data_IF_679211526007
#
_entry.id   IF_679211526007
#
_cell.length_a   1.000
_cell.length_b   1.000
_cell.length_c   1.000
_cell.angle_alpha   90.00
_cell.angle_beta   90.00
_cell.angle_gamma   90.00
#
_symmetry.space_group_name_H-M   'P 1'
#
loop_
_entity.id
_entity.type
_entity.pdbx_description
1 polymer ?
#
# COMPACT_ATOMS: atom_id res chain seq x y z
N UNK A 1 -7.14 -15.42 26.69
CA UNK A 1 -6.79 -15.42 25.48
C UNK A 1 -6.68 -16.46 24.42
N UNK A 2 -7.78 -17.65 25.08
CA UNK A 2 -7.55 -18.58 24.60
C UNK A 2 -9.27 -18.33 23.51
N UNK A 3 -8.77 -18.63 22.13
CA UNK A 3 -9.70 -18.42 21.24
C UNK A 3 -11.04 -19.28 21.63
N UNK A 4 -11.90 -18.74 21.19
CA UNK A 4 -13.68 -19.64 21.64
C UNK A 4 -13.89 -19.40 20.62
N UNK A 5 -13.95 -18.48 19.89
CA UNK A 5 -14.93 -18.39 18.12
C UNK A 5 -14.06 -17.76 17.33
N UNK A 6 -14.38 -18.27 15.82
CA UNK A 6 -13.73 -17.60 14.81
C UNK A 6 -15.28 -17.40 13.82
N UNK A 7 -15.45 -16.23 13.53
CA UNK A 7 -16.09 -16.32 12.17
C UNK A 7 -16.06 -15.36 10.89
N UNK A 8 -16.35 -16.29 9.90
CA UNK A 8 -16.64 -15.38 8.72
C UNK A 8 -17.35 -14.54 7.89
N UNK A 9 -17.45 -13.67 7.34
CA UNK A 9 -18.84 -13.31 6.26
C UNK A 9 -18.16 -12.35 4.99
N UNK A 10 -18.79 -12.77 4.32
CA UNK A 10 -19.17 -11.88 2.79
C UNK A 10 -19.11 -10.24 3.01
N UNK A 11 -18.25 -9.24 2.94
CA UNK A 11 -18.86 -7.99 2.69
C UNK A 11 -18.25 -7.72 1.44
N UNK A 12 -18.41 -6.07 0.65
CA UNK A 12 -17.87 -5.49 0.29
C UNK A 12 -16.67 -4.15 0.49
N UNK A 13 -15.70 -4.37 -0.69
CA UNK A 13 -14.39 -3.50 -0.76
C UNK A 13 -14.99 -2.26 -1.20
N UNK A 14 -14.20 -1.09 -1.56
CA UNK A 14 -14.55 0.04 -2.16
C UNK A 14 -14.76 0.20 -3.18
N UNK A 15 -14.61 -0.64 -4.36
CA UNK A 15 -15.20 -0.42 -5.44
C UNK A 15 -16.47 -2.04 -6.04
N UNK A 16 -16.48 -2.27 -4.35
CA UNK A 16 -18.31 -3.06 -4.37
C UNK A 16 -17.84 -4.65 -4.93
N UNK A 17 -16.72 -4.65 -4.59
CA UNK A 17 -16.91 -6.15 -5.07
C UNK A 17 -16.63 -7.04 -3.60
N UNK A 18 -16.74 -8.43 -3.66
CA UNK A 18 -16.96 -8.95 -3.01
C UNK A 18 -15.71 -8.87 -1.68
N UNK A 19 -15.34 -8.87 -0.30
CA UNK A 19 -14.51 -9.36 -0.14
C UNK A 19 -14.68 -10.15 1.72
N UNK A 20 -13.49 -10.39 2.22
CA UNK A 20 -13.96 -11.55 3.71
C UNK A 20 -13.66 -10.25 5.06
N UNK A 21 -14.93 -10.79 5.67
CA UNK A 21 -14.32 -10.06 7.45
C UNK A 21 -14.29 -11.30 8.14
N UNK A 22 -13.19 -10.98 8.50
CA UNK A 22 -13.08 -12.26 10.04
C UNK A 22 -13.56 -11.64 11.21
N UNK A 23 -14.45 -12.02 12.72
CA UNK A 23 -14.29 -12.01 14.12
C UNK A 23 -13.74 -12.95 14.54
N UNK A 24 -12.66 -12.46 15.75
CA UNK A 24 -12.40 -13.41 16.25
C UNK A 24 -12.57 -13.13 18.19
N UNK A 25 -13.28 -13.94 18.53
CA UNK A 25 -13.68 -13.64 20.41
C UNK A 25 -12.61 -14.61 21.06
N UNK A 26 -11.76 -14.20 21.98
CA UNK A 26 -11.52 -15.20 22.98
C UNK A 26 -12.42 -15.62 24.19
N UNK A 27 -12.08 -16.70 24.84
CA UNK A 27 -13.14 -16.83 26.14
C UNK A 27 -13.36 -15.62 27.52
N UNK A 28 -12.21 -14.88 27.44
CA UNK A 28 -12.16 -13.31 28.09
C UNK A 28 -13.37 -12.68 27.90
N UNK A 29 -14.10 -12.62 26.45
CA UNK A 29 -14.71 -11.68 25.87
C UNK A 29 -14.26 -10.98 24.74
N UNK A 30 -12.63 -10.60 24.81
CA UNK A 30 -11.93 -9.75 24.06
C UNK A 30 -12.44 -10.04 22.48
N UNK A 31 -12.08 -9.04 21.56
CA UNK A 31 -12.64 -8.94 20.38
C UNK A 31 -12.02 -8.73 19.41
N UNK A 32 -11.88 -9.31 18.03
CA UNK A 32 -10.87 -8.45 16.85
C UNK A 32 -11.41 -8.55 15.33
N UNK A 33 -12.13 -8.15 15.18
CA UNK A 33 -12.71 -7.81 13.36
C UNK A 33 -11.48 -7.10 13.30
N UNK A 34 -11.25 -8.03 11.65
CA UNK A 34 -10.66 -7.40 10.63
C UNK A 34 -11.14 -7.76 9.10
N UNK A 35 -11.05 -6.64 8.19
CA UNK A 35 -11.64 -6.87 6.47
C UNK A 35 -10.51 -6.65 5.86
N UNK A 36 -10.26 -7.86 4.62
CA UNK A 36 -9.06 -7.94 3.76
C UNK A 36 -9.13 -7.17 2.35
N UNK A 37 -8.73 -6.24 2.25
CA UNK A 37 -8.50 -5.19 1.18
C UNK A 37 -7.93 -6.35 -0.63
N UNK A 38 -8.13 -6.02 -1.22
CA UNK A 38 -8.20 -6.61 -2.75
C UNK A 38 -7.21 -5.67 -3.40
N UNK A 39 -6.43 -5.97 -4.91
CA UNK A 39 -5.65 -5.55 -5.64
C UNK A 39 -6.82 -5.40 -6.74
N UNK A 40 -6.27 -4.22 -8.04
CA UNK A 40 -6.59 -4.05 -9.32
C UNK A 40 -5.59 -4.83 -10.12
N UNK A 41 -4.40 -4.44 -10.25
CA UNK A 41 -3.28 -5.23 -10.55
C UNK A 41 -2.67 -6.15 -9.26
N UNK A 42 -2.47 -7.07 -9.72
CA UNK A 42 -1.12 -8.15 -9.02
C UNK A 42 -0.25 -8.65 -9.64
N UNK A 43 0.78 -8.25 -9.06
CA UNK A 43 2.26 -9.42 -9.21
C UNK A 43 2.11 -10.29 -9.40
N UNK A 44 2.62 -10.96 -10.18
CA UNK A 44 2.45 -12.36 -11.07
C UNK A 44 3.27 -12.90 -9.86
N UNK A 45 3.94 -13.15 -8.54
CA UNK A 45 4.11 -13.87 -7.41
C UNK A 45 3.82 -13.07 -6.05
N UNK A 46 2.07 -12.75 -5.88
CA UNK A 46 1.60 -12.19 -4.85
C UNK A 46 1.04 -13.96 -4.33
N UNK A 47 0.85 -13.79 -3.21
CA UNK A 47 -0.17 -14.87 -2.61
C UNK A 47 -1.60 -14.94 -2.89
N UNK A 48 -2.21 -16.02 -3.15
CA UNK A 48 -3.23 -15.71 -4.62
C UNK A 48 -4.73 -15.67 -3.34
N UNK A 49 -5.78 -14.25 -3.61
CA UNK A 49 -6.62 -14.09 -2.97
C UNK A 49 -7.96 -15.57 -4.01
N UNK A 50 -8.80 -16.09 -3.35
CA UNK A 50 -9.45 -17.20 -3.31
C UNK A 50 -11.09 -16.43 -3.88
N UNK A 51 -11.10 -16.47 -5.30
CA UNK A 51 -12.52 -16.15 -5.68
C UNK A 51 -13.16 -17.51 -6.25
N UNK A 52 -14.51 -17.47 -5.81
CA UNK A 52 -15.62 -18.48 -6.21
C UNK A 52 -15.70 -18.43 -7.69
N UNK A 53 -15.58 -17.56 -8.91
CA UNK A 53 -15.48 -18.09 -10.71
C UNK A 53 -16.90 -18.42 -11.16
N UNK A 54 -18.05 -18.16 -9.80
CA UNK A 54 -19.02 -18.44 -10.09
C UNK A 54 -20.08 -16.76 -10.75
N UNK A 55 -19.62 -16.87 -12.03
CA UNK A 55 -20.53 -15.71 -12.92
C UNK A 55 -22.26 -15.14 -12.26
N UNK A 56 -23.11 -15.89 -11.90
CA UNK A 56 -24.23 -15.87 -11.09
C UNK A 56 -24.01 -14.68 -10.27
N UNK A 57 -22.85 -14.84 -9.66
CA UNK A 57 -23.20 -13.81 -8.42
C UNK A 57 -21.56 -12.92 -8.10
N UNK A 58 -21.67 -11.47 -8.26
CA UNK A 58 -20.67 -10.88 -8.45
C UNK A 58 -20.00 -10.81 -9.67
N UNK A 59 -20.54 -11.16 -10.74
CA UNK A 59 -19.60 -11.61 -12.14
C UNK A 59 -18.57 -12.50 -11.78
N UNK A 60 -18.52 -13.64 -10.95
CA UNK A 60 -17.39 -13.98 -10.54
C UNK A 60 -16.56 -13.79 -9.54
N UNK A 61 -17.24 -12.67 -8.94
CA UNK A 61 -16.00 -12.38 -7.57
C UNK A 61 -16.48 -12.30 -6.26
N UNK A 62 -17.00 -13.47 -6.11
CA UNK A 62 -17.87 -13.84 -5.00
C UNK A 62 -16.48 -14.36 -4.07
N UNK A 63 -16.41 -14.39 -2.97
CA UNK A 63 -15.43 -15.03 -2.04
C UNK A 63 -16.36 -15.83 -1.13
N UNK A 64 -16.91 -17.18 -1.42
CA UNK A 64 -17.93 -17.71 -0.31
C UNK A 64 -16.37 -19.00 -0.05
N UNK A 65 -16.29 -19.46 -1.04
CA UNK A 65 -14.93 -20.40 -0.93
C UNK A 65 -14.14 -19.91 0.41
N UNK A 66 -13.60 -19.23 0.43
CA UNK A 66 -13.05 -18.10 1.32
C UNK A 66 -13.46 -17.89 2.71
N UNK A 67 -14.87 -17.86 2.92
CA UNK A 67 -15.39 -17.41 3.76
C UNK A 67 -15.34 -18.89 4.32
N UNK A 68 -16.05 -20.35 3.80
CA UNK A 68 -15.74 -21.61 4.30
C UNK A 68 -14.27 -21.94 4.72
N UNK A 69 -13.96 -21.57 4.22
CA UNK A 69 -12.21 -21.84 4.57
C UNK A 69 -12.18 -21.48 5.82
N UNK A 70 -12.38 -20.54 6.32
CA UNK A 70 -12.48 -19.51 7.47
C UNK A 70 -13.16 -20.40 8.36
N UNK A 71 -14.77 -20.57 8.09
CA UNK A 71 -15.74 -21.18 9.31
C UNK A 71 -15.48 -22.53 9.54
N UNK A 72 -15.30 -23.56 8.22
CA UNK A 72 -15.07 -25.12 8.04
C UNK A 72 -13.82 -26.09 8.24
N UNK A 73 -12.79 -24.82 8.34
CA UNK A 73 -11.60 -25.46 8.13
C UNK A 73 -10.65 -24.79 9.35
N UNK A 74 -10.40 -23.52 8.82
CA UNK A 74 -9.19 -22.30 10.01
C UNK A 74 -10.36 -22.16 11.40
N UNK A 75 -11.31 -22.07 11.77
CA UNK A 75 -11.73 -21.92 12.89
C UNK A 75 -11.68 -23.16 13.98
N UNK A 76 -12.09 -24.01 13.64
CA UNK A 76 -12.30 -25.62 14.13
C UNK A 76 -10.54 -25.72 14.70
N UNK A 77 -9.51 -25.54 13.65
CA UNK A 77 -8.21 -25.70 13.72
C UNK A 77 -7.34 -25.05 14.53
N UNK A 78 -8.05 -24.03 14.90
CA UNK A 78 -7.63 -22.58 16.33
C UNK A 78 -8.18 -22.40 17.03
N UNK A 79 -9.23 -23.03 17.83
CA UNK A 79 -9.86 -22.88 18.74
C UNK A 79 -8.77 -23.70 19.74
N UNK A 80 -8.81 -22.56 20.90
CA UNK A 80 -8.09 -23.13 21.87
C UNK A 80 -6.88 -22.46 22.34
N UNK A 81 -6.14 -21.94 21.01
CA UNK A 81 -5.37 -21.74 20.73
C UNK A 81 -4.73 -19.91 22.01
N UNK A 82 -3.67 -19.90 22.16
CA UNK A 82 -3.83 -18.00 22.53
C UNK A 82 -3.18 -17.41 21.75
N UNK A 83 -4.24 -16.33 21.69
CA UNK A 83 -4.13 -15.32 20.87
C UNK A 83 -2.80 -14.29 21.10
N UNK A 84 -2.42 -14.18 21.84
CA UNK A 84 -1.43 -13.96 22.49
C UNK A 84 -0.04 -14.51 21.71
N UNK A 85 0.12 -15.42 20.32
CA UNK A 85 0.91 -16.60 20.45
C UNK A 85 0.82 -16.31 18.73
N UNK A 86 0.90 -14.86 18.26
CA UNK A 86 0.70 -14.52 16.73
C UNK A 86 1.79 -15.39 15.27
N UNK A 87 2.77 -15.62 16.26
CA UNK A 87 3.65 -16.15 14.92
C UNK A 87 3.39 -17.52 15.02
N UNK A 88 2.52 -18.20 16.23
CA UNK A 88 2.83 -19.87 16.73
C UNK A 88 1.34 -19.63 15.41
N UNK A 89 0.17 -18.74 15.52
CA UNK A 89 -0.98 -18.81 14.84
C UNK A 89 -0.66 -19.11 13.55
N UNK A 90 -0.12 -17.46 13.04
CA UNK A 90 0.39 -17.58 11.36
C UNK A 90 0.84 -18.47 10.72
N UNK A 91 2.06 -19.43 11.53
CA UNK A 91 2.58 -20.63 10.88
C UNK A 91 1.97 -21.65 10.73
N UNK A 92 1.10 -21.76 12.20
CA UNK A 92 -0.08 -23.03 12.02
C UNK A 92 -0.89 -22.84 11.03
N UNK A 93 -1.49 -21.63 10.24
CA UNK A 93 -2.16 -21.06 9.06
C UNK A 93 -1.81 -21.48 7.79
N UNK A 94 -0.45 -21.19 7.64
CA UNK A 94 -0.08 -21.71 6.51
C UNK A 94 0.62 -23.21 6.78
N UNK A 95 0.98 -23.99 7.82
CA UNK A 95 0.85 -25.35 7.09
C UNK A 95 -0.29 -25.86 7.02
N UNK A 96 -1.68 -25.35 7.49
CA UNK A 96 -2.82 -26.10 7.08
C UNK A 96 -2.80 -25.53 5.80
N UNK A 97 -2.77 -24.67 4.89
CA UNK A 97 -3.22 -24.47 3.57
C UNK A 97 -2.04 -25.30 2.98
N UNK A 98 -0.88 -25.47 3.34
CA UNK A 98 0.64 -26.16 2.86
C UNK A 98 0.75 -25.97 1.28
N UNK A 99 0.47 -24.63 0.79
CA UNK A 99 0.57 -24.43 -0.62
C UNK A 99 1.44 -23.02 -0.16
N UNK A 100 2.70 -22.85 -1.15
CA UNK A 100 3.67 -21.69 -0.92
C UNK A 100 2.77 -20.31 -1.05
N UNK A 101 1.64 -20.48 -1.86
CA UNK A 101 0.87 -18.91 -2.44
C UNK A 101 -0.08 -19.03 -1.64
N UNK A 102 -0.64 -20.07 -0.78
CA UNK A 102 -1.81 -19.94 0.16
C UNK A 102 -3.25 -19.89 -0.96
N UNK A 103 -3.17 -20.84 -1.90
CA UNK A 103 -3.65 -20.68 -2.95
C UNK A 103 -4.97 -21.78 -2.55
N UNK A 104 -4.64 -22.65 -1.59
CA UNK A 104 -5.99 -23.87 -0.82
C UNK A 104 -6.93 -23.23 -0.30
N UNK A 105 -6.76 -22.44 0.64
CA UNK A 105 -7.37 -21.75 1.69
C UNK A 105 -7.74 -20.56 1.57
N UNK A 106 -6.80 -19.46 0.34
CA UNK A 106 -7.13 -18.49 0.44
C UNK A 106 -5.98 -17.25 0.96
N UNK A 107 -5.20 -16.80 0.82
CA UNK A 107 -4.49 -15.31 1.08
C UNK A 107 -5.41 -14.81 1.78
N UNK A 108 -6.56 -14.43 1.29
CA UNK A 108 -7.86 -13.61 2.16
C UNK A 108 -8.10 -14.36 3.03
N UNK A 109 -8.43 -15.36 3.44
CA UNK A 109 -9.01 -16.18 4.14
C UNK A 109 -7.65 -15.99 5.64
N UNK A 110 -6.53 -16.35 5.38
CA UNK A 110 -5.60 -16.59 6.20
C UNK A 110 -5.51 -15.16 6.41
N UNK A 111 -5.21 -13.84 5.99
CA UNK A 111 -4.79 -12.83 6.22
C UNK A 111 -5.93 -12.51 6.84
N UNK A 112 -7.67 -12.35 6.95
CA UNK A 112 -8.28 -11.74 8.09
C UNK A 112 -8.55 -12.15 9.54
N UNK A 113 -7.93 -13.78 9.32
CA UNK A 113 -8.03 -14.67 10.93
C UNK A 113 -6.49 -13.98 11.09
N UNK A 114 -5.61 -14.10 10.53
CA UNK A 114 -4.30 -13.26 11.61
C UNK A 114 -4.48 -11.89 11.76
N UNK A 115 -4.67 -10.81 11.11
CA UNK A 115 -5.17 -9.55 11.69
C UNK A 115 -6.16 -9.54 12.78
N UNK A 116 -7.31 -10.34 12.71
CA UNK A 116 -8.53 -10.40 13.75
C UNK A 116 -7.89 -11.23 14.68
N UNK A 117 -7.21 -11.94 15.17
CA UNK A 117 -6.63 -12.16 15.70
C UNK A 117 -5.37 -11.39 16.90
N UNK A 118 -4.43 -10.32 15.86
CA UNK A 118 -3.62 -9.65 16.54
C UNK A 118 -4.63 -8.42 17.46
N UNK A 119 -6.11 -8.04 16.22
CA UNK A 119 -6.78 -7.40 16.78
C UNK A 119 -7.30 -8.06 18.24
N UNK A 120 -7.76 -8.90 18.32
CA UNK A 120 -8.32 -9.52 19.83
C UNK A 120 -7.62 -9.76 20.92
N UNK A 121 -6.08 -9.78 20.84
CA UNK A 121 -4.83 -9.82 21.42
C UNK A 121 -4.44 -8.44 22.17
N UNK A 122 -4.79 -7.45 21.42
CA UNK A 122 -4.78 -6.38 21.73
C UNK A 122 -5.59 -5.70 22.85
N UNK A 123 -6.98 -6.01 22.27
CA UNK A 123 -8.03 -5.82 23.33
C UNK A 123 -7.81 -6.48 24.10
N UNK A 124 -7.61 -7.95 24.45
CA UNK A 124 -6.85 -8.97 25.42
C UNK A 124 -6.35 -7.88 26.28
N UNK A 125 -5.37 -7.26 25.94
CA UNK A 125 -4.21 -6.91 26.86
C UNK A 125 -4.83 -5.25 27.25
N UNK A 126 -5.94 -4.75 26.51
CA UNK A 126 -6.15 -3.51 26.74
C UNK A 126 -5.45 -2.12 26.49
N UNK A 127 -4.26 -2.39 25.10
CA UNK A 127 -3.65 -1.58 24.44
C UNK A 127 -3.70 -1.49 23.30
N UNK A 128 -3.33 -0.13 22.83
CA UNK A 128 -4.10 -0.06 21.04
C UNK A 128 -3.03 -1.13 19.86
N UNK A 129 -4.05 -1.26 19.25
CA UNK A 129 -3.07 -2.60 18.45
C UNK A 129 -1.51 -2.12 17.64
N UNK A 130 -1.18 -0.37 17.56
CA UNK A 130 0.26 -0.09 17.37
C UNK A 130 1.35 -0.79 18.39
N UNK A 131 0.70 -0.66 19.64
CA UNK A 131 1.40 -1.14 21.09
C UNK A 131 1.70 -2.69 21.19
N UNK A 132 0.53 -3.45 20.86
CA UNK A 132 0.62 -4.44 20.84
C UNK A 132 1.87 -5.13 19.53
N UNK A 133 1.66 -4.41 18.14
CA UNK A 133 2.67 -5.15 17.59
C UNK A 133 4.03 -5.08 17.65
N UNK A 134 4.16 -3.26 18.08
CA UNK A 134 5.70 -2.75 17.90
C UNK A 134 6.47 -2.43 19.56
N UNK A 135 5.03 -2.77 20.30
CA UNK A 135 5.72 -2.77 22.03
C UNK A 135 6.07 -0.95 21.80
N UNK A 136 7.07 -0.75 23.14
CA UNK A 136 6.95 0.46 23.78
C UNK A 136 7.73 1.39 22.90
N UNK A 137 8.85 0.98 21.89
CA UNK A 137 9.25 2.21 21.40
C UNK A 137 8.43 2.70 19.54
N UNK A 138 6.92 1.95 19.27
CA UNK A 138 6.45 2.42 18.39
C UNK A 138 5.49 3.67 19.00
N UNK A 139 6.00 4.62 18.32
CA UNK A 139 6.38 6.29 18.29
C UNK A 139 6.39 7.02 16.77
N UNK A 140 6.84 6.42 15.91
CA UNK A 140 6.85 7.14 15.09
C UNK A 140 5.32 6.87 13.61
N UNK A 141 5.19 7.99 13.96
CA UNK A 141 4.16 8.53 12.73
C UNK A 141 4.34 8.43 11.01
N UNK A 142 4.39 8.50 10.43
CA UNK A 142 4.23 8.36 9.15
C UNK A 142 4.29 9.24 8.19
N UNK A 143 5.30 10.10 6.99
CA UNK A 143 5.64 10.73 6.53
C UNK A 143 4.42 9.77 5.20
N UNK A 144 2.88 10.66 5.05
CA UNK A 144 2.28 10.42 4.02
C UNK A 144 2.85 10.60 2.37
N UNK A 145 2.55 9.53 1.43
CA UNK A 145 2.57 9.66 0.03
C UNK A 145 1.48 9.56 -0.26
N UNK A 146 0.49 10.71 -0.92
CA UNK A 146 -0.76 10.98 -1.15
C UNK A 146 -0.86 11.01 -2.73
N UNK A 147 -1.84 10.42 -3.34
CA UNK A 147 -2.24 10.13 -3.91
C UNK A 147 -2.89 11.21 -4.49
N UNK A 148 -2.58 12.28 -5.78
CA UNK A 148 -3.61 13.03 -5.96
C UNK A 148 -4.20 13.11 -7.43
N UNK A 149 -3.55 12.42 -8.56
CA UNK A 149 -3.62 12.55 -9.83
C UNK A 149 -3.10 10.70 -10.23
N UNK A 150 -4.19 10.20 -11.06
CA UNK A 150 -4.36 8.76 -11.17
C UNK A 150 -4.37 8.65 -12.71
N UNK A 151 -3.48 8.02 -13.63
CA UNK A 151 -2.90 7.52 -15.25
C UNK A 151 -3.28 5.98 -15.05
N UNK A 152 -2.22 5.64 -15.75
CA UNK A 152 -2.03 4.25 -16.37
C UNK A 152 -3.45 3.13 -15.78
N UNK A 153 -3.47 1.98 -15.51
CA UNK A 153 -4.55 1.63 -15.31
C UNK A 153 -5.76 1.80 -14.42
N UNK A 154 -5.38 2.64 -14.11
CA UNK A 154 -6.31 3.50 -12.90
C UNK A 154 -7.07 4.62 -13.43
N UNK A 155 -6.74 4.96 -14.67
CA UNK A 155 -7.63 6.03 -15.45
C UNK A 155 -7.28 5.87 -16.78
N UNK A 156 -8.47 6.59 -17.61
CA UNK A 156 -8.47 6.62 -18.83
C UNK A 156 -7.77 7.84 -19.41
N UNK A 157 -6.95 8.68 -18.57
CA UNK A 157 -5.88 9.63 -18.55
C UNK A 157 -5.25 9.29 -19.70
N UNK A 158 -4.39 10.00 -20.93
CA UNK A 158 -3.51 9.67 -21.53
C UNK A 158 -2.18 9.57 -20.93
N UNK A 159 -2.04 8.69 -20.22
CA UNK A 159 -0.29 9.23 -18.93
C UNK A 159 -0.08 7.95 -18.70
N UNK A 160 1.10 7.35 -18.80
CA UNK A 160 1.59 6.13 -18.42
C UNK A 160 1.72 5.51 -16.91
N UNK A 161 2.02 6.53 -16.03
CA UNK A 161 2.42 6.80 -14.70
C UNK A 161 1.15 6.36 -13.97
N UNK A 162 0.70 5.00 -12.74
CA UNK A 162 -0.65 5.16 -12.57
C UNK A 162 -0.26 5.82 -11.47
N UNK A 163 0.56 6.71 -10.83
CA UNK A 163 0.50 7.59 -9.15
C UNK A 163 1.04 8.73 -9.66
N UNK A 164 0.69 9.71 -8.82
CA UNK A 164 1.52 10.97 -8.65
C UNK A 164 1.07 11.67 -8.07
N UNK A 165 1.96 11.44 -6.40
CA UNK A 165 1.72 11.81 -5.20
C UNK A 165 2.80 13.21 -4.33
N UNK A 166 1.87 13.54 -3.61
CA UNK A 166 2.45 14.92 -2.85
C UNK A 166 3.13 14.11 -1.04
N UNK A 167 4.09 14.27 -1.13
CA UNK A 167 4.54 14.22 0.41
C UNK A 167 4.80 15.47 1.15
N UNK A 168 3.91 15.74 2.40
CA UNK A 168 4.43 16.29 3.16
C UNK A 168 5.57 16.38 4.15
N UNK A 169 6.96 16.68 3.71
CA UNK A 169 8.03 16.22 4.24
C UNK A 169 8.17 17.59 5.31
N UNK A 170 7.63 18.74 5.30
CA UNK A 170 8.26 19.94 6.28
C UNK A 170 7.40 20.43 7.39
N UNK A 171 6.28 19.16 7.71
CA UNK A 171 5.28 19.19 8.33
C UNK A 171 6.41 19.00 9.74
N UNK A 172 5.42 19.39 10.85
CA UNK A 172 5.97 19.25 12.25
C UNK A 172 5.33 18.38 12.72
N UNK A 173 4.43 17.57 12.49
CA UNK A 173 3.45 16.71 12.92
C UNK A 173 2.73 15.99 12.09
N UNK A 174 2.35 14.76 11.92
CA UNK A 174 1.24 14.14 11.14
C UNK A 174 -0.05 14.40 10.66
N UNK A 175 -0.56 15.00 11.64
CA UNK A 175 -1.74 16.22 11.76
C UNK A 175 -1.60 17.60 10.70
N UNK A 176 -0.48 18.16 11.04
CA UNK A 176 -0.05 18.90 9.94
C UNK A 176 0.26 18.87 8.92
N UNK A 177 0.68 17.33 8.51
CA UNK A 177 0.99 17.14 6.93
C UNK A 177 -0.27 16.53 6.52
N UNK A 178 -0.74 15.75 7.07
CA UNK A 178 -2.35 15.83 6.44
C UNK A 178 -2.66 17.16 6.15
N UNK A 179 -3.07 17.46 6.58
CA UNK A 179 -3.93 19.75 7.07
C UNK A 179 -3.06 20.14 5.45
N UNK A 180 -1.86 20.07 5.42
CA UNK A 180 -0.84 20.44 4.19
C UNK A 180 -1.78 19.69 2.71
N UNK A 181 -1.29 18.71 2.74
CA UNK A 181 -2.19 17.51 1.59
C UNK A 181 -3.40 17.94 1.29
N UNK A 182 -4.64 18.01 2.21
CA UNK A 182 -5.80 18.42 2.30
C UNK A 182 -6.00 19.51 1.07
N UNK A 183 -4.83 20.85 1.93
CA UNK A 183 -5.12 22.20 0.86
C UNK A 183 -4.43 21.83 -0.50
N UNK A 184 -3.49 21.29 -0.55
CA UNK A 184 -2.68 21.17 -1.81
C UNK A 184 -3.89 20.20 -3.15
N UNK A 185 -4.59 18.64 -2.14
CA UNK A 185 -5.75 18.57 -3.30
C UNK A 185 -6.89 19.50 -3.55
N UNK A 186 -6.88 20.45 -2.30
CA UNK A 186 -8.22 21.40 -3.00
C UNK A 186 -8.08 22.12 -3.92
N UNK A 187 -6.95 22.93 -3.56
CA UNK A 187 -6.10 23.75 -4.50
C UNK A 187 -5.63 23.45 -6.28
N UNK A 188 -5.57 22.07 -6.24
CA UNK A 188 -5.60 21.23 -7.08
C UNK A 188 -6.55 21.14 -8.41
N UNK A 189 -7.68 21.01 -7.26
CA UNK A 189 -9.18 20.76 -7.75
C UNK A 189 -9.41 21.89 -8.51
N UNK A 190 -9.07 23.19 -7.35
CA UNK A 190 -9.50 24.07 -8.34
C UNK A 190 -8.97 24.30 -9.93
N UNK A 191 -7.49 24.28 -9.80
CA UNK A 191 -6.60 24.35 -10.94
C UNK A 191 -7.57 23.53 -12.21
N UNK A 192 -7.54 22.51 -11.57
CA UNK A 192 -8.16 21.69 -12.49
C UNK A 192 -9.72 21.95 -13.42
N UNK A 193 -10.88 22.64 -12.67
CA UNK A 193 -11.94 23.70 -12.73
C UNK A 193 -11.74 24.57 -13.35
N UNK A 194 -10.45 24.99 -13.24
CA UNK A 194 -10.32 26.13 -13.83
C UNK A 194 -10.38 25.91 -15.22
N UNK A 195 -9.11 25.12 -15.35
CA UNK A 195 -8.68 24.99 -17.05
C UNK A 195 -10.09 23.85 -17.77
N UNK A 196 -11.47 23.49 -17.25
CA UNK A 196 -12.02 22.82 -17.68
C UNK A 196 -11.96 21.38 -18.07
N UNK A 197 -10.92 20.89 -17.06
CA UNK A 197 -10.87 19.42 -16.93
C UNK A 197 -11.80 18.66 -15.25
N UNK A 198 -11.59 17.39 -15.97
CA UNK A 198 -12.53 16.31 -14.72
C UNK A 198 -12.27 17.14 -13.34
N UNK A 199 -12.79 16.82 -12.73
CA UNK A 199 -12.74 16.45 -10.98
C UNK A 199 -13.21 15.55 -10.17
N UNK A 200 -13.67 14.35 -11.14
CA UNK A 200 -14.14 13.08 -11.13
C UNK A 200 -12.64 12.32 -10.64
N UNK A 201 -12.76 11.46 -9.01
CA UNK A 201 -12.01 10.71 -8.78
C UNK A 201 -11.96 9.34 -8.58
N UNK A 202 -10.66 8.60 -8.79
CA UNK A 202 -10.90 7.26 -9.61
C UNK A 202 -11.11 6.85 -7.63
N UNK A 203 -10.54 4.76 -8.08
CA UNK A 203 -10.30 3.96 -6.33
C UNK A 203 -9.75 4.44 -5.98
N UNK A 204 -8.51 5.22 -5.52
CA UNK A 204 -7.80 5.87 -4.69
C UNK A 204 -8.34 7.24 -3.93
N UNK A 205 -9.01 7.73 -4.94
CA UNK A 205 -9.61 9.55 -4.79
C UNK A 205 -8.92 10.55 -5.48
N UNK A 206 -7.78 10.11 -6.19
CA UNK A 206 -6.85 11.15 -6.55
C UNK A 206 -7.76 11.37 -7.98
N UNK A 207 -7.68 12.70 -8.48
CA UNK A 207 -8.23 13.13 -9.94
C UNK A 207 -7.56 12.27 -11.10
N UNK A 208 -8.54 12.01 -12.03
CA UNK A 208 -8.29 11.70 -13.68
C UNK A 208 -8.52 12.35 -14.47
N UNK A 209 -7.91 13.25 -14.66
CA UNK A 209 -8.23 14.83 -15.68
C UNK A 209 -7.82 13.61 -17.20
N UNK A 210 -7.69 14.36 -18.26
CA UNK A 210 -7.16 14.48 -19.42
C UNK A 210 -6.18 15.88 -19.79
N UNK A 211 -4.64 15.12 -19.17
CA UNK A 211 -4.05 15.84 -19.17
C UNK A 211 -2.81 15.81 -20.89
N UNK A 212 -2.08 16.40 -20.90
CA UNK A 212 -0.76 16.58 -21.83
C UNK A 212 0.53 15.83 -21.55
N UNK A 213 0.06 14.85 -20.45
CA UNK A 213 1.06 13.95 -20.37
C UNK A 213 1.94 14.10 -19.22
N UNK A 214 2.85 13.26 -18.47
CA UNK A 214 3.50 13.10 -17.40
C UNK A 214 4.26 14.62 -16.91
N UNK A 215 4.82 15.43 -17.70
CA UNK A 215 5.16 16.59 -17.12
C UNK A 215 3.79 17.75 -16.80
N UNK A 216 2.76 18.06 -17.71
CA UNK A 216 1.25 18.22 -17.25
C UNK A 216 0.98 18.09 -16.37
N UNK A 217 1.04 16.86 -15.76
CA UNK A 217 0.28 16.26 -14.52
C UNK A 217 1.77 16.88 -13.54
N UNK A 218 3.00 16.86 -13.50
CA UNK A 218 4.57 17.12 -12.40
C UNK A 218 3.44 19.11 -12.29
N UNK A 219 3.63 19.80 -13.41
CA UNK A 219 3.59 21.07 -13.20
C UNK A 219 2.07 21.38 -12.84
N UNK A 220 0.96 20.50 -12.72
CA UNK A 220 -0.10 20.87 -12.19
C UNK A 220 0.21 20.72 -10.65
N UNK A 221 0.80 19.70 -10.52
CA UNK A 221 0.95 19.77 -8.72
C UNK A 221 1.88 20.69 -8.27
N UNK A 222 2.78 21.31 -8.98
CA UNK A 222 3.42 22.14 -8.74
C UNK A 222 2.81 23.61 -8.81
N UNK A 223 2.40 24.06 -9.56
CA UNK A 223 0.99 24.92 -8.70
C UNK A 223 0.30 24.98 -8.54
N UNK A 224 -0.17 23.63 -7.65
CA UNK A 224 -1.27 23.20 -6.58
C UNK A 224 -0.22 23.42 -5.06
N UNK A 225 0.69 23.04 -5.20
CA UNK A 225 1.43 22.90 -3.62
C UNK A 225 1.95 24.71 -3.64
N UNK A 226 2.14 25.35 -4.63
CA UNK A 226 2.14 26.86 -4.67
C UNK A 226 1.14 27.76 -4.51
N UNK A 227 0.32 27.35 -4.94
CA UNK A 227 -1.24 28.00 -4.89
C UNK A 227 -1.83 27.84 -3.68
N UNK A 228 -1.50 26.76 -2.82
CA UNK A 228 -1.93 26.48 -1.36
C UNK A 228 -0.95 27.00 -0.35
N UNK A 229 0.07 27.77 -0.58
CA UNK A 229 0.79 28.58 -0.29
C UNK A 229 2.23 27.72 0.61
N UNK A 230 2.77 26.87 -0.17
CA UNK A 230 3.71 26.08 0.69
C UNK A 230 4.94 25.89 -0.65
N UNK A 231 6.61 25.65 -0.42
CA UNK A 231 7.11 25.70 -1.28
C UNK A 231 7.42 24.05 -1.57
N UNK A 232 7.21 23.90 -2.85
CA UNK A 232 7.85 22.79 -3.56
C UNK A 232 9.06 22.20 -2.98
N UNK A 233 9.61 21.08 -2.80
CA UNK A 233 10.73 20.49 -2.72
C UNK A 233 11.35 20.42 -1.17
N UNK A 234 10.60 21.70 -0.24
CA UNK A 234 10.89 21.84 0.77
C UNK A 234 10.21 21.19 2.13
N UNK A 235 8.72 22.09 1.94
CA UNK A 235 7.19 21.63 2.40
C UNK A 235 6.62 20.45 2.24
N UNK A 236 6.92 20.15 0.78
CA UNK A 236 5.56 19.40 -0.27
C UNK A 236 6.97 18.96 -1.18
N UNK A 237 6.82 17.51 -1.17
CA UNK A 237 7.70 16.52 -2.53
C UNK A 237 7.01 15.89 -3.16
N UNK A 238 7.32 15.09 -4.21
CA UNK A 238 6.65 14.40 -5.31
C UNK A 238 7.28 13.22 -4.96
N UNK A 239 6.22 12.47 -5.09
CA UNK A 239 6.46 10.85 -4.82
C UNK A 239 5.72 10.16 -6.49
N UNK A 240 5.90 9.25 -7.15
CA UNK A 240 5.65 8.78 -8.42
C UNK A 240 5.41 7.51 -7.89
N UNK A 241 4.34 6.54 -8.95
CA UNK A 241 4.41 5.21 -8.62
C UNK A 241 4.02 5.07 -10.44
N UNK A 242 4.88 4.58 -11.26
CA UNK A 242 5.24 4.37 -12.92
C UNK A 242 4.02 3.13 -12.97
N UNK A 243 4.51 1.52 -12.05
CA UNK A 243 3.93 0.24 -12.09
C UNK A 243 4.27 0.11 -13.48
N UNK A 244 5.53 0.07 -13.91
CA UNK A 244 6.15 0.02 -15.09
C UNK A 244 6.39 -1.28 -15.73
N UNK A 245 5.75 -2.23 -15.25
CA UNK A 245 5.44 -3.78 -15.57
C UNK A 245 3.62 -3.89 -16.73
N UNK A 246 2.99 -2.66 -16.16
CA UNK A 246 2.00 -2.58 -16.98
C UNK A 246 1.98 -2.46 -18.63
N UNK A 247 2.99 -1.20 -18.49
CA UNK A 247 3.78 -1.22 -20.18
C UNK A 247 4.88 -1.24 -20.41
N UNK A 248 5.27 -2.56 -20.00
CA UNK A 248 6.33 -3.14 -20.61
C UNK A 248 6.05 -4.61 -20.92
N UNK A 249 6.66 -4.87 -22.07
CA UNK A 249 6.36 -5.75 -23.13
C UNK A 249 7.66 -6.08 -24.10
N UNK A 250 8.33 -6.80 -24.07
CA UNK A 250 8.99 -8.24 -24.83
C UNK A 250 10.50 -6.77 -24.98
N UNK A 251 10.86 -6.71 -23.35
CA UNK A 251 12.05 -5.56 -23.55
C UNK A 251 12.44 -4.67 -23.94
N UNK A 252 11.08 -3.78 -23.69
CA UNK A 252 10.75 -2.54 -24.10
C UNK A 252 9.26 -2.26 -23.42
N UNK A 253 9.53 -0.94 -22.58
CA UNK A 253 8.93 0.43 -21.74
C UNK A 253 7.66 0.96 -22.99
N UNK A 254 6.64 0.53 -23.22
CA UNK A 254 5.94 1.11 -24.27
C UNK A 254 5.08 1.97 -24.02
N UNK A 255 5.19 3.41 -23.83
CA UNK A 255 3.93 4.13 -23.77
C UNK A 255 3.05 4.50 -24.37
N UNK A 256 3.24 3.99 -25.83
CA UNK A 256 2.12 4.14 -26.82
C UNK A 256 0.76 3.34 -26.02
N UNK A 257 0.96 2.46 -25.15
CA UNK A 257 0.24 1.78 -24.35
C UNK A 257 -1.24 2.63 -24.00
N UNK A 258 -0.83 3.77 -23.11
CA UNK A 258 -1.22 4.74 -22.49
C UNK A 258 -1.27 6.31 -22.82
N UNK A 259 -0.23 6.55 -23.69
CA UNK A 259 0.08 7.94 -24.35
C UNK A 259 -0.69 7.97 -25.60
N UNK A 260 -1.39 6.95 -26.41
CA UNK A 260 -1.40 6.95 -27.82
C UNK A 260 -0.40 6.19 -28.64
N UNK A 261 -0.77 6.21 -29.65
CA UNK A 261 0.06 5.82 -31.50
C UNK A 261 1.36 6.97 -31.04
N UNK A 262 1.53 8.09 -30.48
CA UNK A 262 2.93 9.00 -30.58
C UNK A 262 3.80 8.65 -29.16
N UNK A 263 3.30 7.65 -28.77
CA UNK A 263 3.90 7.60 -26.91
C UNK A 263 5.28 6.76 -27.17
N UNK A 264 6.12 7.25 -26.51
CA UNK A 264 7.53 6.43 -26.74
C UNK A 264 7.82 5.27 -26.61
N UNK A 265 8.97 4.76 -27.09
CA UNK A 265 8.83 3.43 -26.73
C UNK A 265 10.78 2.87 -26.16
N UNK A 266 10.61 2.76 -24.94
CA UNK A 266 12.08 2.97 -24.34
C UNK A 266 12.72 1.67 -24.33
N UNK A 267 14.33 1.44 -24.25
CA UNK A 267 14.45 0.10 -23.38
C UNK A 267 14.39 0.37 -22.01
N UNK A 268 15.85 -0.16 -21.32
CA UNK A 268 15.94 0.01 -20.10
C UNK A 268 16.79 0.99 -19.88
N UNK A 269 17.55 1.29 -20.59
CA UNK A 269 18.72 2.42 -21.10
C UNK A 269 18.11 3.88 -20.81
N UNK A 270 17.17 3.81 -22.14
CA UNK A 270 16.42 4.98 -22.04
C UNK A 270 15.02 5.41 -20.70
N UNK A 271 14.62 4.13 -20.44
CA UNK A 271 13.90 4.70 -19.71
C UNK A 271 14.00 4.74 -18.20
N UNK A 272 15.30 4.28 -17.79
CA UNK A 272 16.65 5.38 -16.55
C UNK A 272 16.71 7.17 -16.84
N UNK A 273 17.30 7.11 -18.11
CA UNK A 273 17.16 8.19 -18.32
C UNK A 273 16.16 9.36 -18.21
N UNK A 274 14.92 9.06 -18.83
CA UNK A 274 13.88 9.45 -18.81
C UNK A 274 13.63 9.79 -17.24
N UNK A 275 13.25 8.42 -16.61
CA UNK A 275 12.80 8.88 -14.73
C UNK A 275 14.05 9.79 -14.22
N UNK A 276 15.60 9.89 -14.50
CA UNK A 276 16.37 10.56 -13.92
C UNK A 276 16.53 11.84 -14.41
N UNK A 277 15.66 12.15 -15.62
CA UNK A 277 15.57 13.96 -16.29
C UNK A 277 14.41 13.94 -15.37
N UNK A 278 13.62 13.28 -15.12
CA UNK A 278 12.53 14.09 -14.03
C UNK A 278 12.99 14.49 -13.16
N UNK A 279 13.34 13.65 -12.12
CA UNK A 279 14.20 13.65 -11.23
C UNK A 279 15.24 14.77 -10.78
N UNK A 280 15.79 15.25 -11.78
CA UNK A 280 16.71 16.19 -11.83
C UNK A 280 15.91 17.91 -11.78
N UNK A 281 14.94 17.45 -12.73
CA UNK A 281 13.95 18.67 -13.34
C UNK A 281 12.81 18.97 -11.97
N UNK A 282 12.30 17.86 -11.55
CA UNK A 282 11.10 18.30 -10.40
C UNK A 282 11.82 17.75 -9.50
N UNK A 283 10.88 18.25 -7.79
CA UNK A 283 11.55 18.11 -6.60
C UNK A 283 10.67 16.32 -6.36
N UNK A 284 11.25 15.55 -6.87
CA UNK A 284 10.57 13.88 -6.51
C UNK A 284 11.92 13.24 -5.80
N UNK A 285 11.12 12.84 -5.04
CA UNK A 285 12.24 11.89 -3.88
C UNK A 285 11.64 10.96 -3.79
N UNK A 286 11.22 9.90 -4.49
CA UNK A 286 10.45 8.59 -4.68
C UNK A 286 9.88 8.46 -5.80
N UNK A 287 10.20 7.18 -6.76
CA UNK A 287 10.02 6.39 -7.25
C UNK A 287 9.45 5.40 -6.98
N UNK A 288 8.27 4.38 -7.12
CA UNK A 288 7.79 3.66 -7.56
C UNK A 288 7.54 2.58 -8.64
N UNK A 289 7.99 1.08 -8.73
CA UNK A 289 8.42 0.74 -9.64
C UNK A 289 8.53 1.19 -11.13
N UNK A 290 9.46 1.87 -11.02
CA UNK A 290 10.14 2.64 -12.66
C UNK A 290 10.76 1.56 -13.34
N UNK A 291 10.96 0.44 -12.86
CA UNK A 291 11.10 -1.11 -13.81
C UNK A 291 10.36 -2.15 -13.85
N UNK A 292 10.32 -2.95 -14.59
CA UNK A 292 9.14 -3.80 -14.43
C UNK A 292 9.47 -5.11 -13.93
N UNK A 293 9.31 -5.81 -13.02
CA UNK A 293 8.89 -6.33 -12.05
C UNK A 293 10.20 -7.65 -12.51
N UNK A 294 10.40 -8.14 -13.63
CA UNK A 294 11.35 -9.16 -14.37
C UNK A 294 12.28 -7.84 -14.73
N UNK A 295 12.43 -6.97 -15.04
CA UNK A 295 13.60 -6.22 -15.35
C UNK A 295 14.62 -6.03 -14.02
N UNK A 296 15.23 -7.21 -13.59
CA UNK A 296 16.19 -7.10 -12.27
C UNK A 296 17.67 -6.34 -12.97
N UNK A 297 18.04 -6.52 -14.17
CA UNK A 297 19.06 -5.42 -14.99
C UNK A 297 18.78 -4.06 -14.83
N UNK A 298 17.11 -3.50 -16.13
CA UNK A 298 16.64 -2.18 -15.28
C UNK A 298 17.15 -2.02 -13.74
N UNK A 299 16.54 -2.56 -13.02
CA UNK A 299 16.65 -2.22 -11.93
C UNK A 299 17.88 -1.81 -11.49
N UNK A 300 18.81 -2.88 -11.43
CA UNK A 300 20.16 -2.19 -11.29
C UNK A 300 20.47 -0.87 -11.62
N UNK A 301 20.36 -0.72 -12.50
CA UNK A 301 20.53 0.28 -13.87
C UNK A 301 20.03 1.62 -12.71
N UNK A 302 18.67 1.49 -12.75
CA UNK A 302 18.23 2.72 -12.08
C UNK A 302 18.87 3.11 -10.72
N UNK A 303 18.92 2.03 -10.26
CA UNK A 303 19.34 2.02 -8.51
C UNK A 303 21.04 2.69 -8.59
N UNK A 304 21.97 2.25 -9.55
CA UNK A 304 23.05 3.00 -9.70
C UNK A 304 23.24 4.51 -10.21
N UNK A 305 22.34 4.56 -11.03
CA UNK A 305 21.96 6.04 -11.15
C UNK A 305 21.25 7.06 -10.62
N UNK A 306 20.25 5.93 -9.57
CA UNK A 306 19.55 7.03 -8.68
C UNK A 306 19.57 6.97 -7.48
N UNK A 307 19.84 5.88 -6.95
CA UNK A 307 19.59 5.07 -5.51
C UNK A 307 20.35 5.88 -4.38
N UNK A 308 20.86 6.41 -4.85
CA UNK A 308 21.87 7.70 -3.85
C UNK A 308 21.28 8.95 -3.52
N UNK A 309 19.92 9.31 -4.27
CA UNK A 309 19.62 10.96 -3.85
C UNK A 309 18.07 10.74 -3.73
N UNK A 310 17.54 9.39 -4.42
CA UNK A 310 16.08 8.99 -5.04
C UNK A 310 15.74 7.92 -4.19
N UNK A 311 14.34 7.89 -3.45
CA UNK A 311 13.73 6.47 -2.94
C UNK A 311 13.40 5.31 -4.14
N UNK A 312 13.89 4.73 -4.41
CA UNK A 312 13.28 3.49 -5.26
C UNK A 312 12.35 2.79 -4.66
N UNK A 313 11.21 2.46 -5.05
CA UNK A 313 10.25 1.42 -3.95
C UNK A 313 9.78 0.11 -4.90
N UNK A 314 10.30 -0.61 -4.60
CA UNK A 314 10.34 -1.82 -4.96
C UNK A 314 8.73 -2.36 -4.70
N UNK A 315 7.41 -2.61 -5.51
CA UNK A 315 6.01 -3.12 -5.02
C UNK A 315 5.57 -3.78 -5.72
N UNK A 316 6.01 -4.78 -6.77
CA UNK A 316 5.59 -5.71 -7.78
C UNK A 316 6.75 -6.44 -7.88
N UNK A 317 8.26 -5.92 -8.05
CA UNK A 317 9.06 -6.40 -7.96
C UNK A 317 9.63 -7.25 -6.32
N UNK A 318 9.23 -6.83 -5.39
CA UNK A 318 9.04 -7.60 -4.20
C UNK A 318 8.00 -8.34 -3.40
N UNK A 319 6.96 -7.88 -3.95
CA UNK A 319 5.40 -8.60 -3.12
C UNK A 319 5.49 -8.80 -2.06
N UNK A 320 5.91 -8.16 -1.54
CA UNK A 320 5.75 -8.12 0.21
C UNK A 320 6.75 -9.29 0.89
N UNK A 321 7.78 -10.06 0.09
CA UNK A 321 8.31 -11.24 0.09
C UNK A 321 9.55 -11.67 0.32
N UNK A 322 10.16 -12.14 1.58
CA UNK A 322 11.48 -12.30 2.22
C UNK A 322 12.52 -12.51 0.94
N UNK A 323 12.08 -13.65 0.01
CA UNK A 323 12.88 -14.32 -0.85
C UNK A 323 13.68 -13.06 -1.89
N UNK A 324 12.30 -12.66 -2.89
CA UNK A 324 12.63 -11.41 -3.50
C UNK A 324 13.60 -10.19 -2.97
N UNK A 325 12.85 -9.71 -2.26
CA UNK A 325 13.55 -8.64 -1.10
C UNK A 325 15.14 -9.03 -0.85
N UNK A 326 15.16 -10.53 -0.62
CA UNK A 326 16.57 -10.83 -0.38
C UNK A 326 17.21 -10.73 -1.53
N UNK A 327 16.83 -11.10 -2.74
CA UNK A 327 17.82 -11.16 -3.96
C UNK A 327 17.58 -9.58 -4.42
N UNK A 328 17.00 -9.05 -4.05
CA UNK A 328 17.01 -7.05 -4.25
C UNK A 328 18.17 -6.53 -3.72
N UNK A 329 18.54 -7.21 -2.43
CA UNK A 329 19.69 -6.77 -1.43
C UNK A 329 20.82 -7.29 -1.99
N UNK A 330 21.17 -8.18 -2.14
CA UNK A 330 22.05 -9.17 -2.79
C UNK A 330 22.48 -8.70 -4.22
N UNK A 331 21.71 -8.26 -5.03
CA UNK A 331 21.99 -7.49 -5.96
C UNK A 331 22.23 -6.21 -6.33
N UNK A 332 22.05 -5.44 -5.20
CA UNK A 332 21.74 -4.01 -5.55
C UNK A 332 20.72 -3.41 -5.73
N UNK A 333 19.29 -3.65 -5.89
CA UNK A 333 18.40 -3.28 -6.56
C UNK A 333 17.33 -2.72 -5.97
N UNK A 334 16.89 -1.67 -6.02
CA UNK A 334 15.95 -0.55 -5.08
C UNK A 334 16.75 -0.29 -3.74
N UNK A 335 16.05 0.53 -2.92
CA UNK A 335 16.58 0.87 -1.59
C UNK A 335 15.25 1.26 -0.95
N UNK A 336 13.84 0.48 -1.09
CA UNK A 336 12.94 0.78 -0.30
C UNK A 336 11.69 -0.77 -0.76
N UNK A 337 11.16 -1.00 0.02
CA UNK A 337 9.83 -2.08 -0.67
C UNK A 337 8.73 -1.31 -0.01
N UNK A 338 7.80 -1.14 -0.98
CA UNK A 338 6.25 -1.32 -0.53
C UNK A 338 5.51 -2.67 0.29
N UNK A 339 5.25 -2.38 1.38
CA UNK A 339 4.58 -3.87 2.62
C UNK A 339 2.84 -3.33 2.14
N UNK A 340 2.17 -4.56 0.93
CA UNK A 340 0.82 -4.58 1.16
C UNK A 340 0.71 -6.41 2.24
N UNK A 341 0.14 -6.10 2.78
CA UNK A 341 -0.48 -6.62 4.01
C UNK A 341 -0.88 -8.46 3.49
N UNK A 342 -1.86 -8.42 2.23
CA UNK A 342 -2.26 -9.40 1.41
C UNK A 342 -1.39 -9.96 0.37
N UNK A 343 -0.14 -9.16 0.31
CA UNK A 343 0.64 -9.83 -1.32
C UNK A 343 1.24 -11.23 -0.15
N UNK A 344 1.51 -11.01 1.38
CA UNK A 344 2.15 -12.12 1.59
C UNK A 344 1.09 -13.06 2.12
N UNK A 345 0.08 -12.59 2.94
CA UNK A 345 -0.84 -13.38 4.08
C UNK A 345 -1.04 -13.33 4.89
N UNK A 346 -0.08 -12.83 5.97
CA UNK A 346 -0.12 -13.13 7.48
C UNK A 346 0.44 -12.10 7.94
N UNK A 347 0.65 -11.20 9.43
CA UNK A 347 0.80 -10.52 10.14
C UNK A 347 2.46 -10.97 10.22
N UNK A 348 2.59 -11.88 11.01
CA UNK A 348 3.76 -12.34 10.99
C UNK A 348 5.03 -12.34 9.27
N UNK A 349 4.35 -12.98 8.16
CA UNK A 349 5.69 -12.37 7.24
C UNK A 349 5.92 -11.40 6.67
N UNK A 350 4.15 -10.14 7.07
CA UNK A 350 4.60 -9.02 6.64
C UNK A 350 5.95 -8.05 7.65
N UNK A 351 5.56 -8.86 9.04
CA UNK A 351 6.91 -8.00 10.10
C UNK A 351 8.24 -8.52 9.27
N UNK A 352 7.93 -10.26 9.11
CA UNK A 352 9.39 -10.36 8.49
C UNK A 352 10.28 -9.49 7.01
N UNK A 353 9.15 -9.32 6.53
CA UNK A 353 8.96 -8.19 5.56
C UNK A 353 10.16 -6.77 5.76
N UNK A 354 9.47 -6.54 6.40
CA UNK A 354 9.48 -4.85 7.44
C UNK A 354 11.08 -4.70 7.74
N UNK A 355 11.42 -5.99 8.93
CA UNK A 355 12.77 -6.05 9.62
C UNK A 355 13.61 -6.47 9.00
N UNK A 356 13.79 -7.56 7.64
CA UNK A 356 14.91 -7.58 6.91
C UNK A 356 15.02 -6.21 6.14
N UNK A 357 14.08 -5.70 5.40
CA UNK A 357 14.13 -4.27 4.98
C UNK A 357 15.20 -3.35 5.60
N UNK A 358 14.70 -3.15 7.26
CA UNK A 358 15.32 -2.17 7.79
C UNK A 358 16.71 -2.87 8.33
N UNK A 359 16.90 -3.79 8.59
CA UNK A 359 18.37 -4.38 9.01
C UNK A 359 19.36 -4.44 8.02
N UNK A 360 18.82 -4.38 6.58
CA UNK A 360 19.50 -3.58 5.44
C UNK A 360 19.59 -1.98 5.19
N UNK A 361 18.76 -1.20 5.67
CA UNK A 361 19.10 -0.03 5.28
C UNK A 361 18.41 0.43 3.94
N UNK A 362 17.37 -0.69 3.97
CA UNK A 362 15.78 -0.05 3.01
C UNK A 362 15.09 0.41 3.77
N UNK A 363 14.11 1.31 3.28
CA UNK A 363 12.84 1.85 4.35
C UNK A 363 11.42 0.83 3.64
N UNK A 364 10.48 0.82 4.74
CA UNK A 364 9.70 0.02 4.60
C UNK A 364 8.31 1.00 4.00
N UNK A 365 7.30 0.93 3.46
CA UNK A 365 6.35 1.51 2.84
C UNK A 365 4.89 1.15 3.07
N UNK A 366 4.35 1.16 4.29
CA UNK A 366 3.14 0.60 4.76
C UNK A 366 1.97 1.39 3.83
N UNK A 367 1.22 0.23 2.83
CA UNK A 367 0.61 0.11 1.75
C UNK A 367 -1.00 -0.02 1.97
N UNK A 368 -2.04 0.44 1.21
CA UNK A 368 -3.05 0.24 0.87
C UNK A 368 -3.04 -0.60 -0.37
N UNK A 369 -4.26 -1.34 -1.04
CA UNK A 369 -4.61 -1.75 -2.19
C UNK A 369 -5.78 -1.04 -2.93
N UNK A 370 -6.39 -0.87 -3.79
CA UNK A 370 -7.02 -0.36 -4.66
C UNK A 370 -8.53 -0.61 -4.66
N UNK A 371 -8.83 -1.52 -3.66
CA UNK A 371 -10.02 -2.30 -3.20
C UNK A 371 -9.79 -2.64 -1.94
N UNK A 372 -10.07 -1.15 -1.01
CA UNK A 372 -10.16 -0.92 0.06
C UNK A 372 -11.39 -0.86 1.10
N UNK A 373 -11.40 -1.45 2.64
CA UNK A 373 -12.58 -1.58 3.39
C UNK A 373 -12.45 -0.47 4.77
N UNK A 374 -13.56 -0.15 5.40
CA UNK A 374 -13.14 0.97 6.54
C UNK A 374 -12.14 0.39 7.44
N UNK A 375 -11.28 -0.68 7.24
CA UNK A 375 -10.49 -1.74 7.79
C UNK A 375 -8.86 -0.46 7.92
N UNK A 376 -8.53 -0.15 9.11
CA UNK A 376 -7.08 1.10 9.49
C UNK A 376 -6.23 0.48 9.60
N UNK A 377 -5.48 -1.04 9.75
CA UNK A 377 -5.30 -2.37 10.27
C UNK A 377 -3.49 -1.13 9.86
N UNK A 378 -3.55 -0.95 8.55
CA UNK A 378 -2.16 -0.40 8.04
C UNK A 378 -1.78 1.04 8.83
N UNK A 379 -2.58 1.54 9.21
CA UNK A 379 -2.35 2.63 10.30
C UNK A 379 -1.04 1.97 11.40
N UNK A 380 -1.91 1.32 12.10
CA UNK A 380 -1.28 0.73 13.12
C UNK A 380 -0.15 -0.12 12.99
N UNK A 381 0.13 -0.64 11.64
CA UNK A 381 1.07 -1.54 11.93
C UNK A 381 2.64 -0.60 11.02
N UNK A 382 1.82 0.59 10.36
CA UNK A 382 3.06 1.75 10.02
C UNK A 382 3.71 2.34 11.32
N UNK A 383 2.76 2.14 11.97
CA UNK A 383 3.23 3.33 13.40
C UNK A 383 4.04 2.17 14.33
N UNK A 384 4.01 0.77 14.27
CA UNK A 384 4.22 -0.21 15.23
C UNK A 384 5.47 -0.94 14.96
N UNK A 385 6.10 -0.46 13.42
CA UNK A 385 7.15 -1.12 13.25
C UNK A 385 8.04 0.27 12.78
N UNK A 386 7.89 1.38 12.87
CA UNK A 386 8.38 2.94 12.93
C UNK A 386 8.64 2.92 11.46
N UNK A 387 7.80 2.84 9.94
CA UNK A 387 8.01 2.67 9.11
C UNK A 387 8.53 3.98 8.32
N UNK A 388 7.90 4.87 9.12
CA UNK A 388 8.05 6.44 9.00
C UNK A 388 7.78 6.97 7.45
N UNK A 389 6.77 5.94 6.68
CA UNK A 389 6.26 6.25 5.81
C UNK A 389 4.95 5.25 5.45
N UNK A 390 3.92 5.53 5.02
CA UNK A 390 2.55 5.54 4.31
C UNK A 390 1.93 5.97 3.22
N UNK A 391 1.43 4.59 2.02
CA UNK A 391 1.15 5.00 1.16
C UNK A 391 -0.51 4.50 1.40
N UNK A 392 -1.35 5.77 1.25
CA UNK A 392 -2.73 5.22 1.69
C UNK A 392 -3.76 6.12 1.04
N UNK A 393 -3.82 6.09 -0.47
CA UNK A 393 -4.58 7.07 -1.35
C UNK A 393 -4.41 8.49 -1.20
N UNK A 394 -5.75 8.63 -1.52
CA UNK A 394 -5.53 10.12 -1.70
C UNK A 394 -6.48 11.43 -0.54
N UNK A 395 -6.59 12.49 -0.80
CA UNK A 395 -7.77 13.33 0.61
C UNK A 395 -8.95 12.84 0.07
N UNK A 396 -9.67 11.84 -0.22
CA UNK A 396 -10.94 11.83 -0.40
C UNK A 396 -11.25 10.16 -0.15
N UNK A 397 -12.76 9.76 -0.34
CA UNK A 397 -13.22 8.64 0.08
C UNK A 397 -12.62 7.87 1.31
N UNK A 398 -13.65 7.74 2.03
CA UNK A 398 -14.01 7.05 3.50
C UNK A 398 -12.98 5.85 3.93
N UNK A 399 -12.81 5.02 2.34
CA UNK A 399 -11.85 3.73 2.48
C UNK A 399 -10.23 4.38 2.36
N UNK A 400 -9.64 5.17 2.36
CA UNK A 400 -8.57 6.20 2.80
C UNK A 400 -8.82 7.30 3.62
N UNK A 401 -9.46 7.73 4.02
CA UNK A 401 -9.47 8.38 5.29
C UNK A 401 -9.73 7.78 6.38
N UNK A 402 -10.11 6.69 6.47
CA UNK A 402 -9.99 5.74 7.78
C UNK A 402 -8.72 5.47 7.94
N UNK A 403 -7.85 5.40 7.78
CA UNK A 403 -6.20 5.34 7.78
C UNK A 403 -5.37 6.48 8.09
N UNK A 404 -6.02 7.73 7.55
CA UNK A 404 -5.50 9.18 8.25
C UNK A 404 -6.12 9.50 9.65
N UNK A 405 -7.34 9.42 9.68
CA UNK A 405 -8.32 9.38 10.64
C UNK A 405 -7.93 8.48 12.26
N UNK A 406 -7.11 7.08 11.76
CA UNK A 406 -6.59 6.31 12.64
C UNK A 406 -5.26 6.72 13.05
N UNK A 407 -4.29 7.61 12.05
CA UNK A 407 -2.83 8.73 12.47
C UNK A 407 -3.07 9.40 13.51
N UNK A 408 -4.39 10.11 12.99
CA UNK A 408 -4.54 11.36 13.72
C UNK A 408 -4.89 10.83 15.11
N UNK A 409 -5.56 9.53 15.52
CA UNK A 409 -6.11 9.27 17.11
C UNK A 409 -4.60 8.72 17.66
N UNK A 410 -4.08 7.78 16.44
CA UNK A 410 -2.49 7.57 17.11
C UNK A 410 -1.84 8.65 17.35
N UNK A 411 -1.31 9.70 16.93
CA UNK A 411 -0.61 11.07 17.36
C UNK A 411 -1.03 11.42 18.44
N UNK A 412 -2.71 11.60 18.61
CA UNK A 412 -2.97 12.03 19.87
C UNK A 412 -2.71 11.10 21.00
N UNK A 413 -3.06 10.19 20.97
CA UNK A 413 -2.87 9.01 22.10
C UNK A 413 -1.07 9.19 21.82
N UNK A 414 -0.33 9.42 21.62
CA UNK A 414 0.84 9.41 21.83
C UNK A 414 1.48 10.82 22.45
N UNK A 415 0.72 11.69 22.04
CA UNK A 415 1.23 13.03 22.49
C UNK A 415 2.48 13.96 22.11
N UNK A 416 3.35 13.96 23.08
CA UNK A 416 4.36 14.54 22.89
C UNK A 416 5.67 13.59 22.43
N UNK A 417 5.43 12.11 22.51
CA UNK A 417 6.04 10.89 22.33
C UNK A 417 6.45 10.93 20.70
N UNK A 418 5.02 11.73 19.64
CA UNK A 418 5.03 11.27 18.58
C UNK A 418 5.79 12.16 17.89
N UNK A 419 6.51 11.35 17.21
CA UNK A 419 7.43 11.27 16.04
C UNK A 419 6.85 11.37 14.73
N UNK A 420 7.19 12.74 13.59
CA UNK A 420 6.96 12.11 12.27
C UNK A 420 7.70 12.18 11.08
N UNK A 421 7.84 11.15 10.59
CA UNK A 421 8.64 10.58 9.66
C UNK A 421 9.98 10.05 10.28
N UNK A 422 10.42 9.72 9.10
CA UNK A 422 12.24 8.62 10.23
C UNK A 422 12.98 10.17 9.31
N UNK A 423 14.16 11.05 10.46
CA UNK A 423 15.37 11.56 10.57
C UNK A 423 16.13 10.94 9.98
#
# INVERSE_FOLDING_TARGET
MEISNVFAREILDSRGNPTIEVDVQLLSGAFGRAAVPSGASTGINEALELRDGDKSRYLGKGVLKAVENVNEVIAPAILGMSALNQAQIDKFLIELDGTPTKSKLGANAILGVSLAVARAAADYLQIPLYRYIGGTNAVTLPVPMMNIINGGSHSDAPIAFQEFMIRPIGATSFKEGLRMGAEVFHSLKKIFHDRGLSTAVGDEGGFAPTLNGTEDALESILAAIAKAGYVPGKDVTIALDCAASEFYKDGIYDYSKFEGPNGAKRDAAAQVEFLKSLADKYPIDSIEDGMAEEDWTGWKMLTDALGSKIQLVGDDLFVTNVEFLRKGIETGCANSILIKVNQIGTLTETLNAIELAHRNKYTSVTSHRSGETEDSTIADIAVATNSGQIKTGSLSRSDRMAKYNQLLRIEEELGELAQYGRK
#
